data_IF_633443624454
#
_entry.id   IF_633443624454
#
_cell.length_a   1.000
_cell.length_b   1.000
_cell.length_c   1.000
_cell.angle_alpha   90.00
_cell.angle_beta   90.00
_cell.angle_gamma   90.00
#
_symmetry.space_group_name_H-M   'P 1'
#
loop_
_entity.id
_entity.type
_entity.pdbx_description
1 polymer ?
#
# COMPACT_ATOMS: atom_id res chain seq x y z
N UNK A 1 -47.25 21.10 11.08
CA UNK A 1 -47.13 20.95 9.85
C UNK A 1 -45.84 21.38 9.11
N UNK A 2 -45.02 22.03 9.96
CA UNK A 2 -43.60 22.01 9.36
C UNK A 2 -42.55 20.74 9.52
N UNK A 3 -42.87 20.13 10.62
CA UNK A 3 -42.53 18.79 10.78
C UNK A 3 -41.75 18.12 10.24
N UNK A 4 -43.07 17.92 8.56
CA UNK A 4 -42.18 16.48 7.77
C UNK A 4 -40.93 17.17 6.63
N UNK A 5 -41.08 18.46 6.62
CA UNK A 5 -40.11 18.84 5.68
C UNK A 5 -38.41 18.51 6.70
N UNK A 6 -38.17 18.53 7.69
CA UNK A 6 -37.14 18.50 8.40
C UNK A 6 -36.10 17.16 8.45
N UNK A 7 -37.27 16.26 8.54
CA UNK A 7 -36.99 15.03 8.58
C UNK A 7 -36.75 14.36 6.97
N UNK A 8 -37.20 14.87 5.88
CA UNK A 8 -36.94 14.63 4.48
C UNK A 8 -35.43 14.98 4.44
N UNK A 9 -35.55 16.03 4.46
CA UNK A 9 -34.07 16.63 4.61
C UNK A 9 -33.06 15.50 5.13
N UNK A 10 -33.12 15.36 6.75
CA UNK A 10 -31.78 14.99 7.07
C UNK A 10 -31.92 13.27 6.18
N UNK A 11 -32.37 12.63 5.76
CA UNK A 11 -33.00 11.58 4.99
C UNK A 11 -32.11 11.24 3.98
N UNK A 12 -32.36 12.60 3.20
CA UNK A 12 -31.59 12.87 1.97
C UNK A 12 -30.31 12.58 2.38
N UNK A 13 -29.76 13.96 3.12
CA UNK A 13 -28.26 14.09 3.33
C UNK A 13 -27.56 12.95 3.81
N UNK A 14 -28.28 12.02 4.86
CA UNK A 14 -27.21 11.02 5.57
C UNK A 14 -26.78 10.03 4.56
N UNK A 15 -27.84 9.44 3.75
CA UNK A 15 -26.94 8.44 2.77
C UNK A 15 -26.17 9.25 1.83
N UNK A 16 -26.08 10.42 1.44
CA UNK A 16 -24.47 10.66 0.72
C UNK A 16 -23.77 10.72 1.69
N UNK A 17 -23.82 10.97 2.67
CA UNK A 17 -22.63 11.43 3.95
C UNK A 17 -22.07 9.90 3.81
N UNK A 18 -22.79 8.87 4.17
CA UNK A 18 -22.13 7.80 4.57
C UNK A 18 -21.69 6.88 3.26
N UNK A 19 -21.92 7.52 1.93
CA UNK A 19 -21.29 6.66 1.06
C UNK A 19 -19.70 7.75 0.50
N UNK A 20 -19.87 8.90 1.07
CA UNK A 20 -18.27 9.47 1.07
C UNK A 20 -17.68 8.66 1.99
N UNK A 21 -18.16 9.07 3.15
CA UNK A 21 -17.32 7.84 3.85
C UNK A 21 -16.90 6.71 3.23
N UNK A 22 -17.73 5.78 2.79
CA UNK A 22 -17.26 4.81 2.65
C UNK A 22 -16.46 4.39 1.32
N UNK A 23 -16.30 5.39 0.43
CA UNK A 23 -15.31 5.43 -0.54
C UNK A 23 -14.34 6.49 -0.28
N UNK A 24 -14.21 6.79 1.09
CA UNK A 24 -12.44 7.38 2.01
C UNK A 24 -12.09 6.53 2.26
N UNK A 25 -12.78 5.54 3.17
CA UNK A 25 -12.14 4.00 3.84
C UNK A 25 -11.81 3.49 2.52
N UNK A 26 -12.52 3.13 1.52
CA UNK A 26 -11.95 1.95 0.24
C UNK A 26 -10.69 3.25 -0.53
N UNK A 27 -10.29 3.78 -0.48
CA UNK A 27 -9.44 4.86 -1.10
C UNK A 27 -8.11 4.05 0.28
N UNK A 28 -8.43 4.15 1.25
CA UNK A 28 -7.23 4.02 2.31
C UNK A 28 -7.18 2.62 2.66
N UNK A 29 -7.59 1.88 1.98
CA UNK A 29 -7.94 0.23 2.39
C UNK A 29 -6.30 -0.28 1.89
N UNK A 30 -5.68 -1.10 2.66
CA UNK A 30 -4.77 -1.92 2.09
C UNK A 30 -4.78 -3.20 0.80
N UNK A 31 -5.90 -3.66 1.23
CA UNK A 31 -6.30 -4.10 -0.29
C UNK A 31 -6.12 -3.67 -1.64
N UNK A 32 -7.50 -2.26 -1.11
CA UNK A 32 -6.83 -1.32 -2.45
C UNK A 32 -5.37 -0.91 -2.88
N UNK A 33 -4.69 -0.70 -2.02
CA UNK A 33 -2.79 -0.57 -2.53
C UNK A 33 -2.46 -1.39 -3.31
N UNK A 34 -2.82 -2.93 -2.66
CA UNK A 34 -2.80 -4.36 -3.46
C UNK A 34 -3.08 -3.99 -4.83
N UNK A 35 -4.20 -3.51 -5.06
CA UNK A 35 -4.97 -3.62 -6.31
C UNK A 35 -4.40 -2.61 -7.56
N UNK A 36 -3.73 -1.55 -6.51
CA UNK A 36 -3.68 -0.44 -7.70
C UNK A 36 -1.96 -0.65 -7.87
N UNK A 37 -1.57 -1.71 -6.86
CA UNK A 37 0.11 -2.04 -7.83
C UNK A 37 -0.28 -3.22 -8.56
N UNK A 38 -1.07 -3.94 -8.76
CA UNK A 38 -1.74 -4.61 -10.04
C UNK A 38 -1.84 -4.26 -11.32
N UNK A 39 -2.72 -2.96 -11.27
CA UNK A 39 -2.73 -2.18 -12.11
C UNK A 39 -1.63 -1.59 -12.60
N UNK A 40 -0.61 -1.03 -11.46
CA UNK A 40 0.21 -0.63 -12.11
C UNK A 40 1.44 -1.27 -12.87
N UNK A 41 1.44 -2.74 -12.59
CA UNK A 41 2.07 -4.16 -12.55
C UNK A 41 1.82 -4.37 -14.72
N UNK A 42 0.52 -4.36 -14.45
CA UNK A 42 -0.28 -4.34 -15.89
C UNK A 42 0.10 -3.27 -16.81
N UNK A 43 -0.13 -2.06 -16.67
CA UNK A 43 0.35 -1.06 -17.30
C UNK A 43 2.03 -1.13 -17.81
N UNK A 44 2.72 -1.24 -16.60
CA UNK A 44 4.34 -1.33 -17.03
C UNK A 44 4.38 -2.44 -18.30
N UNK A 45 3.42 -3.59 -18.13
CA UNK A 45 4.09 -4.61 -19.43
C UNK A 45 3.36 -4.11 -20.46
N UNK A 46 1.71 -3.29 -20.33
CA UNK A 46 1.68 -2.73 -21.95
C UNK A 46 2.93 -1.77 -22.29
N UNK A 47 3.38 -0.86 -21.74
CA UNK A 47 4.60 -0.19 -22.02
C UNK A 47 5.64 -1.12 -22.59
N UNK A 48 6.07 -2.18 -21.80
CA UNK A 48 7.63 -2.72 -22.12
C UNK A 48 7.21 -3.80 -22.02
N UNK A 49 7.19 -4.74 -22.85
CA UNK A 49 6.87 -6.63 -22.81
C UNK A 49 8.33 -6.58 -22.23
N UNK A 50 9.44 -6.27 -22.27
CA UNK A 50 10.39 -7.24 -21.46
C UNK A 50 10.13 -6.90 -19.89
N UNK A 51 9.32 -6.04 -19.42
CA UNK A 51 8.95 -6.29 -17.96
C UNK A 51 8.62 -7.44 -17.56
N UNK A 52 8.88 -7.90 -16.23
CA UNK A 52 8.92 -8.83 -15.25
C UNK A 52 7.62 -9.49 -15.21
N UNK A 53 6.34 -8.90 -15.84
CA UNK A 53 4.91 -8.97 -15.29
C UNK A 53 5.00 -10.25 -14.07
N UNK A 54 4.79 -11.32 -14.51
CA UNK A 54 4.34 -12.45 -13.68
C UNK A 54 5.55 -12.32 -12.46
N UNK A 55 6.33 -12.23 -12.29
CA UNK A 55 7.51 -12.33 -11.13
C UNK A 55 6.89 -11.20 -10.25
N UNK A 56 6.66 -9.87 -10.76
CA UNK A 56 6.01 -8.95 -9.95
C UNK A 56 4.80 -9.16 -9.48
N UNK A 57 3.66 -9.67 -10.82
CA UNK A 57 2.49 -10.16 -9.76
C UNK A 57 2.46 -11.36 -8.78
N UNK A 58 3.40 -11.98 -9.09
CA UNK A 58 3.35 -12.58 -7.79
C UNK A 58 3.91 -12.15 -6.69
N UNK A 59 4.96 -11.05 -6.91
CA UNK A 59 5.42 -10.50 -5.05
C UNK A 59 4.02 -9.96 -4.79
N UNK A 60 3.78 -9.25 -5.53
CA UNK A 60 2.13 -8.76 -5.21
C UNK A 60 1.21 -9.37 -4.91
N UNK A 61 0.67 -9.95 -5.02
CA UNK A 61 -0.63 -11.14 -5.01
C UNK A 61 0.47 -11.25 -3.30
N UNK A 62 1.22 -11.81 -2.92
CA UNK A 62 1.95 -12.43 -1.84
C UNK A 62 1.73 -10.96 -0.63
N UNK A 63 1.54 -10.09 -0.91
CA UNK A 63 1.15 -8.45 0.00
C UNK A 63 -0.38 -8.83 0.16
N UNK A 64 -1.39 -9.44 -0.14
CA UNK A 64 -3.01 -9.75 -0.27
C UNK A 64 -2.95 -10.12 1.37
N UNK A 65 -2.70 -11.30 1.65
CA UNK A 65 -2.53 -11.45 3.26
C UNK A 65 -1.98 -11.22 3.97
N UNK A 66 -0.95 -10.91 4.10
CA UNK A 66 -0.40 -9.79 5.41
C UNK A 66 -0.85 -8.58 5.30
N UNK A 67 -1.28 -7.34 4.14
CA UNK A 67 -2.11 -6.79 4.15
C UNK A 67 -3.87 -7.20 4.75
N UNK A 68 -4.38 -7.82 4.28
CA UNK A 68 -5.87 -8.08 5.42
C UNK A 68 -5.73 -8.30 6.87
N UNK A 69 -4.42 -8.15 7.06
CA UNK A 69 -4.13 -8.19 8.76
C UNK A 69 -3.35 -6.85 9.37
N UNK A 70 -3.19 -6.28 8.47
CA UNK A 70 -2.72 -4.83 8.96
C UNK A 70 -3.52 -4.16 9.53
N UNK A 71 -3.07 -3.91 11.02
CA UNK A 71 -3.88 -3.53 12.45
C UNK A 71 -4.46 -4.27 13.30
N UNK A 72 -4.18 -5.85 13.23
CA UNK A 72 -5.21 -6.92 13.99
C UNK A 72 -3.60 -7.05 14.97
N UNK A 73 -4.31 -6.86 16.50
CA UNK A 73 -3.44 -6.89 17.74
C UNK A 73 -2.80 -8.20 18.05
N UNK A 74 -2.79 -9.50 17.08
CA UNK A 74 -2.37 -10.60 16.77
C UNK A 74 -1.33 -10.84 16.79
N UNK A 75 0.02 -11.86 17.30
CA UNK A 75 1.20 -12.33 16.87
C UNK A 75 1.08 -12.84 15.52
N UNK A 76 0.52 -12.73 14.41
CA UNK A 76 0.69 -12.94 13.30
C UNK A 76 1.39 -12.31 12.25
N UNK A 77 1.36 -10.68 12.93
CA UNK A 77 2.20 -9.82 11.47
C UNK A 77 3.72 -10.35 11.11
N UNK A 78 4.01 -10.43 12.36
CA UNK A 78 5.84 -11.32 11.82
C UNK A 78 5.40 -12.39 11.05
N UNK A 79 4.77 -13.80 11.11
CA UNK A 79 4.26 -14.63 10.54
C UNK A 79 4.39 -14.13 8.83
N UNK A 80 3.18 -12.90 8.89
CA UNK A 80 2.80 -12.00 7.43
C UNK A 80 4.24 -11.66 6.77
N UNK A 81 5.43 -10.95 7.70
CA UNK A 81 6.25 -10.55 7.00
C UNK A 81 7.64 -11.42 6.19
N UNK A 82 7.73 -12.95 7.23
CA UNK A 82 8.43 -13.98 6.93
C UNK A 82 8.12 -14.57 5.87
N UNK A 83 6.42 -14.19 5.58
CA UNK A 83 5.99 -15.64 4.89
C UNK A 83 6.54 -14.65 3.34
N UNK A 84 6.22 -13.81 3.43
CA UNK A 84 6.56 -12.42 2.47
C UNK A 84 7.83 -13.03 1.61
N UNK A 85 9.08 -12.44 2.66
CA UNK A 85 10.42 -12.94 2.45
C UNK A 85 10.83 -13.99 1.77
N UNK A 86 10.33 -15.08 2.68
CA UNK A 86 10.59 -16.45 2.06
C UNK A 86 10.10 -16.69 0.73
N UNK A 87 9.27 -16.49 0.28
CA UNK A 87 8.12 -16.73 -1.02
C UNK A 87 8.18 -16.23 -1.91
N UNK A 88 8.95 -14.97 -2.02
CA UNK A 88 8.70 -13.74 -3.01
C UNK A 88 9.97 -14.42 -3.86
N UNK A 89 9.91 -14.02 -5.19
CA UNK A 89 10.69 -14.72 -6.26
C UNK A 89 12.50 -13.90 -5.77
N UNK A 90 13.21 -14.81 -6.09
CA UNK A 90 14.62 -14.29 -5.87
C UNK A 90 15.06 -13.06 -6.51
N UNK A 91 14.65 -13.54 -7.85
CA UNK A 91 14.69 -12.42 -8.76
C UNK A 91 14.63 -11.01 -8.23
N UNK A 92 12.97 -11.03 -7.89
CA UNK A 92 12.84 -9.71 -6.76
C UNK A 92 14.06 -8.77 -6.26
N UNK A 93 14.40 -9.41 -5.48
CA UNK A 93 16.03 -9.18 -4.62
C UNK A 93 16.48 -8.35 -5.38
N UNK A 94 16.92 -9.57 -6.07
CA UNK A 94 17.98 -9.38 -7.59
C UNK A 94 17.50 -7.46 -8.63
N UNK A 95 16.47 -7.48 -8.89
CA UNK A 95 16.21 -6.58 -9.47
C UNK A 95 16.15 -5.00 -7.66
N UNK A 96 15.52 -5.04 -6.94
CA UNK A 96 15.44 -4.29 -5.65
C UNK A 96 17.00 -3.80 -5.64
N UNK A 97 18.03 -4.66 -5.66
CA UNK A 97 19.47 -4.44 -5.44
C UNK A 97 19.53 -3.35 -6.75
N UNK A 98 19.53 -4.19 -7.62
CA UNK A 98 19.95 -2.83 -9.29
C UNK A 98 18.71 -1.54 -9.09
N UNK A 99 18.04 -1.33 -8.25
CA UNK A 99 17.16 -0.16 -7.83
C UNK A 99 16.29 0.00 -8.76
N UNK A 100 15.81 -1.10 -9.86
CA UNK A 100 14.42 -1.16 -10.76
C UNK A 100 13.70 -0.52 -10.04
N UNK A 101 12.93 0.39 -10.81
CA UNK A 101 11.86 1.48 -10.11
C UNK A 101 10.45 0.85 -9.37
N UNK A 102 10.04 -0.42 -10.54
CA UNK A 102 9.05 -1.23 -10.29
C UNK A 102 9.09 -2.03 -8.92
N UNK A 103 10.52 -2.72 -8.75
CA UNK A 103 10.71 -3.29 -7.48
C UNK A 103 10.99 -2.70 -6.29
N UNK A 104 11.38 -1.26 -6.22
CA UNK A 104 11.27 -0.42 -5.45
C UNK A 104 10.06 -0.16 -4.80
N UNK A 105 9.13 -0.01 -5.52
CA UNK A 105 7.51 0.49 -5.47
C UNK A 105 6.74 -0.48 -4.47
N UNK A 106 6.88 -1.94 -5.15
CA UNK A 106 6.64 -2.63 -4.09
C UNK A 106 6.88 -3.23 -2.89
N UNK A 107 8.62 -2.78 -2.87
CA UNK A 107 9.37 -2.88 -1.80
C UNK A 107 9.01 -2.14 -0.24
N UNK A 108 8.44 -1.13 -0.73
CA UNK A 108 8.09 0.12 -0.42
C UNK A 108 6.75 -0.35 -0.05
N UNK A 109 5.89 -0.99 -0.51
CA UNK A 109 4.76 -1.44 0.12
C UNK A 109 4.87 -2.38 1.13
N UNK A 110 5.76 -3.51 0.88
CA UNK A 110 6.28 -4.59 1.85
C UNK A 110 6.63 -3.16 3.31
N UNK A 111 7.25 -2.75 2.98
CA UNK A 111 7.80 -1.80 4.29
C UNK A 111 6.94 -1.74 5.27
N UNK A 112 5.88 -1.32 4.49
CA UNK A 112 4.57 -0.24 5.41
C UNK A 112 4.68 -1.97 6.49
N UNK A 113 4.37 -2.94 5.80
CA UNK A 113 4.59 -4.42 7.19
C UNK A 113 5.15 -3.97 8.32
N UNK A 114 6.74 -3.56 7.87
CA UNK A 114 7.71 -3.21 9.03
C UNK A 114 7.68 -2.28 9.71
N UNK A 115 6.88 -1.57 9.70
CA UNK A 115 6.40 0.27 10.10
C UNK A 115 6.02 -0.12 11.09
N UNK A 116 4.33 -0.92 10.77
CA UNK A 116 3.38 -1.73 11.27
C UNK A 116 3.60 -2.78 13.10
N UNK A 117 5.38 -3.04 12.46
CA UNK A 117 5.94 -3.31 13.71
C UNK A 117 7.29 -2.62 14.62
N UNK A 118 6.96 -1.00 14.19
CA UNK A 118 8.05 -0.16 14.57
C UNK A 118 8.19 -0.40 16.47
N UNK A 119 7.00 -0.59 17.28
CA UNK A 119 7.05 -0.76 18.34
C UNK A 119 7.99 -1.87 18.94
N UNK A 120 8.44 -2.34 18.57
CA UNK A 120 9.46 -3.67 18.51
C UNK A 120 10.75 -3.20 18.65
N UNK A 121 11.98 -3.19 19.61
CA UNK A 121 12.77 -2.28 19.82
C UNK A 121 13.82 -2.25 18.54
N UNK A 122 13.92 -3.53 17.44
CA UNK A 122 14.87 -4.25 16.59
C UNK A 122 14.08 -3.35 15.44
N UNK A 123 13.38 -3.20 15.26
CA UNK A 123 12.26 -2.71 13.84
C UNK A 123 12.39 -0.52 14.47
N UNK A 124 12.00 -0.32 15.13
CA UNK A 124 11.80 1.23 15.58
C UNK A 124 11.35 1.95 13.92
N UNK A 125 12.25 2.67 13.73
CA UNK A 125 11.84 3.47 12.73
C UNK A 125 13.06 3.02 11.30
N UNK A 126 12.85 1.75 10.95
CA UNK A 126 13.57 1.35 9.81
C UNK A 126 12.50 1.20 8.73
N UNK A 127 11.65 1.12 8.88
CA UNK A 127 10.49 0.87 7.93
C UNK A 127 10.20 2.11 7.19
N UNK A 128 9.86 3.51 8.04
CA UNK A 128 9.36 4.33 7.67
C UNK A 128 10.66 5.00 6.94
N UNK A 129 12.19 4.80 7.65
CA UNK A 129 13.30 5.33 6.66
C UNK A 129 13.34 4.89 5.56
N UNK A 130 13.18 3.65 5.07
CA UNK A 130 13.17 2.81 3.94
C UNK A 130 12.15 3.51 2.68
N UNK A 131 10.88 3.07 3.41
CA UNK A 131 10.00 3.94 2.68
C UNK A 131 9.58 5.56 2.35
N UNK A 132 11.11 6.30 2.90
CA UNK A 132 11.15 7.50 2.76
C UNK A 132 12.28 8.12 1.64
N UNK A 133 13.48 7.21 1.99
CA UNK A 133 14.60 6.60 1.18
C UNK A 133 14.07 6.55 -0.50
N UNK A 134 13.04 5.19 -0.63
CA UNK A 134 12.61 4.94 -2.23
C UNK A 134 11.75 6.01 -2.65
N UNK A 135 11.33 6.71 -1.83
CA UNK A 135 10.72 8.08 -2.27
C UNK A 135 11.37 9.09 -3.04
N UNK A 136 12.01 9.18 -2.53
CA UNK A 136 13.12 10.39 -3.19
C UNK A 136 14.00 9.61 -4.26
N UNK A 137 14.35 8.51 -3.87
CA UNK A 137 14.98 8.25 -4.83
C UNK A 137 13.82 8.03 -6.61
N UNK A 138 12.99 7.68 -6.25
CA UNK A 138 11.96 7.86 -7.59
C UNK A 138 12.01 9.23 -8.24
N UNK A 139 11.95 8.54 -9.48
CA UNK A 139 11.28 10.09 -10.40
C UNK A 139 10.28 10.22 -10.01
N UNK A 140 9.74 11.55 -10.67
CA UNK A 140 8.66 12.53 -9.92
C UNK A 140 7.35 11.72 -10.48
N UNK A 141 7.54 11.03 -11.71
CA UNK A 141 6.34 10.70 -12.21
C UNK A 141 6.08 8.96 -11.46
N UNK A 142 6.91 8.43 -11.01
CA UNK A 142 6.46 7.75 -10.16
C UNK A 142 6.01 7.31 -8.65
N UNK A 143 6.59 8.64 -7.93
CA UNK A 143 6.30 9.06 -6.86
C UNK A 143 4.87 8.84 -6.24
N UNK A 144 3.89 9.16 -7.10
CA UNK A 144 2.46 8.90 -6.75
C UNK A 144 1.93 7.57 -6.14
N UNK A 145 2.69 6.48 -6.68
CA UNK A 145 2.24 4.80 -6.46
C UNK A 145 3.10 4.65 -5.22
N UNK A 146 3.78 5.78 -4.64
CA UNK A 146 3.35 5.58 -2.98
C UNK A 146 3.08 5.97 -2.57
N UNK A 147 1.89 7.08 -3.02
CA UNK A 147 0.86 7.95 -1.85
C UNK A 147 0.36 7.00 -0.75
N UNK A 148 -0.06 6.06 -0.78
CA UNK A 148 -0.72 5.00 0.22
C UNK A 148 0.00 4.94 1.22
N UNK A 149 1.19 4.30 0.82
CA UNK A 149 2.28 4.18 1.64
C UNK A 149 2.91 5.15 2.79
N UNK A 150 2.65 6.33 1.93
CA UNK A 150 3.20 7.28 2.53
C UNK A 150 2.57 8.32 3.80
N UNK A 151 1.10 7.77 3.32
CA UNK A 151 -0.22 8.51 4.41
C UNK A 151 -0.13 7.40 5.35
N UNK A 152 0.21 6.04 5.16
CA UNK A 152 0.01 5.02 6.15
C UNK A 152 1.17 4.68 7.12
N UNK A 153 2.43 5.69 6.96
CA UNK A 153 3.71 5.80 8.02
C UNK A 153 3.07 7.30 8.56
N UNK A 154 2.42 8.00 8.27
CA UNK A 154 2.19 9.13 8.33
C UNK A 154 3.23 10.60 8.14
N UNK A 155 4.06 10.02 6.96
CA UNK A 155 4.77 10.91 6.09
C UNK A 155 4.01 12.48 6.08
N UNK A 156 4.78 13.11 6.34
CA UNK A 156 4.23 14.70 6.34
C UNK A 156 5.52 15.92 5.56
N UNK A 157 6.17 15.57 4.81
CA UNK A 157 6.82 16.02 3.98
C UNK A 157 6.06 16.76 2.40
N UNK A 158 7.09 17.41 1.86
CA UNK A 158 6.16 17.81 0.31
C UNK A 158 6.20 16.68 0.04
N UNK A 159 4.97 16.54 -0.59
CA UNK A 159 4.73 15.78 -1.48
C UNK A 159 4.16 16.38 -2.85
#
# INVERSE_FOLDING_TARGET
MTRPHGTVKRGVLGPLVHLDDSVSELSGSPLTAVACLSDLNSRAYDRNPSHEFQMYQESIDRLVDPFGKLGDPGSHRLSGVFMWIFHVPARFFQLAQKRDAFALIIFAHFCVLLHDLRNHWWMSSWGYRVIVAIYRTLDADLRYSLSWALLRIGYTGDI
#
